data_IF_636447782464
#
_entry.id   IF_636447782464
#
_cell.length_a   1.000
_cell.length_b   1.000
_cell.length_c   1.000
_cell.angle_alpha   90.00
_cell.angle_beta   90.00
_cell.angle_gamma   90.00
#
_symmetry.space_group_name_H-M   'P 1'
#
loop_
_entity.id
_entity.type
_entity.pdbx_description
1 polymer ?
#
# COMPACT_ATOMS: atom_id res chain seq x y z
N UNK A 1 0.72 13.42 12.95
CA UNK A 1 1.09 12.93 11.86
C UNK A 1 0.45 12.28 10.73
N UNK A 2 1.38 12.53 9.26
CA UNK A 2 -0.24 11.81 8.55
C UNK A 2 1.48 11.36 7.68
N UNK A 3 1.16 9.48 7.44
CA UNK A 3 1.86 8.97 6.13
C UNK A 3 1.24 7.98 5.83
N UNK A 4 1.80 7.72 4.60
CA UNK A 4 0.81 6.06 3.65
C UNK A 4 2.17 4.96 3.88
N UNK A 5 0.91 3.71 4.09
CA UNK A 5 2.19 2.35 3.96
C UNK A 5 1.79 1.90 2.22
N UNK A 6 2.45 1.03 1.76
CA UNK A 6 2.31 0.43 0.78
C UNK A 6 2.78 -1.27 0.92
N UNK A 7 2.04 -2.04 1.33
CA UNK A 7 2.55 -3.34 1.73
C UNK A 7 2.29 -4.22 0.26
N UNK A 8 3.23 -5.28 -0.20
CA UNK A 8 4.17 -6.23 -0.91
C UNK A 8 4.12 -7.43 -0.46
N UNK A 9 3.45 -8.17 -1.26
CA UNK A 9 3.40 -9.37 -1.37
C UNK A 9 4.71 -10.26 -1.55
N UNK A 10 5.28 -10.53 -1.17
CA UNK A 10 6.79 -11.30 -1.15
C UNK A 10 6.91 -12.86 -1.85
N UNK A 11 6.09 -14.15 -1.95
CA UNK A 11 5.42 -14.91 -1.96
C UNK A 11 5.17 -15.17 -3.61
N UNK A 12 5.59 -14.32 -4.39
CA UNK A 12 5.45 -14.31 -5.49
C UNK A 12 7.19 -13.80 -6.22
N UNK A 13 7.30 -14.08 -7.33
CA UNK A 13 8.51 -14.09 -7.21
C UNK A 13 8.35 -12.29 -8.61
N UNK A 14 9.52 -11.50 -8.30
CA UNK A 14 9.09 -10.21 -9.24
C UNK A 14 10.44 -9.79 -8.62
N UNK A 15 11.41 -8.52 -9.63
CA UNK A 15 12.05 -8.12 -9.92
C UNK A 15 12.28 -6.75 -9.33
N UNK A 16 13.57 -6.62 -8.80
CA UNK A 16 13.74 -5.20 -8.16
C UNK A 16 12.73 -4.10 -8.84
N UNK A 17 12.96 -4.02 -9.67
CA UNK A 17 12.12 -3.06 -10.94
C UNK A 17 11.02 -3.21 -10.86
N UNK A 18 10.36 -4.64 -10.92
CA UNK A 18 8.55 -4.74 -10.22
C UNK A 18 8.07 -4.41 -9.21
N UNK A 19 9.16 -4.45 -8.09
CA UNK A 19 8.40 -4.32 -6.58
C UNK A 19 8.44 -2.70 -6.74
N UNK A 20 9.31 -2.07 -7.33
CA UNK A 20 9.10 -0.93 -7.42
C UNK A 20 8.66 -0.02 -8.13
N UNK A 21 7.88 -0.42 -9.12
CA UNK A 21 7.16 -0.29 -10.26
C UNK A 21 5.77 -0.45 -9.24
N UNK A 22 5.06 -1.32 -8.73
CA UNK A 22 4.32 -1.70 -8.16
C UNK A 22 4.20 -0.61 -6.75
N UNK A 23 4.82 -0.63 -6.36
CA UNK A 23 5.15 0.38 -4.96
C UNK A 23 4.62 1.91 -5.27
N UNK A 24 5.02 2.18 -6.44
CA UNK A 24 4.75 3.71 -6.99
C UNK A 24 3.43 3.47 -7.48
N UNK A 25 3.22 2.51 -8.56
CA UNK A 25 1.28 2.70 -8.52
C UNK A 25 0.77 2.60 -7.59
N UNK A 26 0.77 1.87 -6.24
CA UNK A 26 0.06 1.89 -5.49
C UNK A 26 -0.26 3.09 -4.57
N UNK A 27 1.22 3.41 -4.82
CA UNK A 27 1.36 5.21 -4.07
C UNK A 27 0.36 6.32 -4.46
N UNK A 28 0.37 6.22 -5.79
CA UNK A 28 -0.34 7.31 -6.33
C UNK A 28 -1.86 6.87 -6.31
N UNK A 29 -2.69 5.65 -6.12
CA UNK A 29 -3.67 5.55 -6.79
C UNK A 29 -4.52 5.69 -5.12
N UNK A 30 -3.46 5.10 -4.08
CA UNK A 30 -4.02 5.04 -2.87
C UNK A 30 -4.07 7.01 -2.85
N UNK A 31 -3.19 7.53 -2.79
CA UNK A 31 -3.22 8.61 -2.55
C UNK A 31 -4.82 9.81 -3.30
N UNK A 32 -4.72 9.14 -4.37
CA UNK A 32 -5.76 10.45 -5.10
C UNK A 32 -7.25 9.87 -4.27
N UNK A 33 -7.19 8.77 -3.35
CA UNK A 33 -8.54 8.42 -2.57
C UNK A 33 -8.34 9.23 -1.26
N UNK A 34 -7.56 10.05 -1.02
CA UNK A 34 -7.20 10.80 0.25
C UNK A 34 -8.18 11.87 -0.09
N UNK A 35 -8.91 12.90 0.75
CA UNK A 35 -9.42 13.90 1.08
C UNK A 35 -8.13 14.86 0.94
N UNK A 36 -8.87 16.11 0.55
CA UNK A 36 -8.05 17.24 0.10
C UNK A 36 -6.97 17.62 1.16
N UNK A 37 -7.93 17.52 2.35
CA UNK A 37 -7.12 18.28 3.47
C UNK A 37 -5.68 17.18 3.76
N UNK A 38 -6.33 15.76 3.89
CA UNK A 38 -4.89 14.75 4.52
C UNK A 38 -4.56 15.19 3.28
N UNK A 39 -4.36 14.89 2.30
CA UNK A 39 -3.57 14.86 1.30
C UNK A 39 -2.21 15.91 1.15
N UNK A 40 -2.93 17.36 1.36
CA UNK A 40 -2.20 17.91 1.25
C UNK A 40 -1.30 18.08 2.78
N UNK A 41 -2.03 17.48 3.69
CA UNK A 41 -1.35 17.76 4.98
C UNK A 41 0.23 17.31 4.79
N UNK A 42 -0.23 15.55 4.30
CA UNK A 42 0.59 14.64 3.88
C UNK A 42 1.91 15.35 3.08
N UNK A 43 1.70 15.75 1.97
CA UNK A 43 2.14 16.32 1.31
C UNK A 43 3.45 17.22 1.97
N UNK A 44 2.84 18.62 2.65
CA UNK A 44 3.26 19.30 3.59
C UNK A 44 4.59 19.05 4.45
N UNK A 45 4.15 17.74 4.91
CA UNK A 45 5.09 17.07 5.81
C UNK A 45 5.98 16.64 5.53
N UNK A 46 6.04 16.10 3.90
CA UNK A 46 7.16 15.44 3.38
C UNK A 46 7.20 13.89 2.95
N UNK A 47 5.46 14.11 2.88
CA UNK A 47 5.34 12.77 1.95
C UNK A 47 5.63 11.42 2.66
N UNK A 48 5.79 10.85 3.73
CA UNK A 48 6.43 10.03 4.81
C UNK A 48 5.22 8.41 4.29
N UNK A 49 5.92 7.69 3.64
CA UNK A 49 6.00 6.37 3.17
C UNK A 49 6.90 5.75 4.14
N UNK A 50 5.69 4.24 3.99
CA UNK A 50 6.57 3.03 4.68
C UNK A 50 6.52 1.87 4.25
N UNK A 51 6.93 1.13 3.46
CA UNK A 51 6.99 -0.21 2.47
C UNK A 51 7.50 -1.49 3.32
N UNK A 52 6.04 -1.89 3.34
CA UNK A 52 5.95 -3.44 3.95
C UNK A 52 6.07 -4.79 3.45
N UNK A 53 5.79 -5.64 4.17
CA UNK A 53 5.76 -7.04 3.02
C UNK A 53 4.91 -7.75 3.94
N UNK A 54 4.39 -9.02 2.97
CA UNK A 54 3.29 -9.83 3.88
C UNK A 54 3.45 -10.66 2.66
N UNK A 55 2.99 -12.15 3.09
CA UNK A 55 3.25 -13.80 2.43
C UNK A 55 2.54 -13.99 1.65
N UNK A 56 1.51 -13.56 1.50
CA UNK A 56 0.36 -13.72 0.23
C UNK A 56 -0.48 -13.09 0.21
N UNK A 57 -1.41 -13.25 -0.85
CA UNK A 57 -2.42 -12.90 -1.24
C UNK A 57 -3.72 -12.31 0.09
N UNK A 58 -3.79 -13.67 0.42
CA UNK A 58 -5.18 -13.21 1.37
C UNK A 58 -4.91 -12.66 2.28
N UNK A 59 -3.05 -12.23 3.11
CA UNK A 59 -2.78 -11.28 4.22
C UNK A 59 -3.25 -10.10 3.60
N UNK A 60 -3.24 -9.49 2.11
CA UNK A 60 -3.39 -8.38 1.42
C UNK A 60 -4.94 -8.08 1.85
N UNK A 61 -5.99 -9.11 1.40
CA UNK A 61 -7.37 -9.10 1.32
C UNK A 61 -7.69 -8.36 3.30
N UNK A 62 -7.06 -9.61 4.29
CA UNK A 62 -6.89 -9.29 5.32
C UNK A 62 -6.79 -7.30 5.63
N UNK A 63 -6.01 -7.10 5.50
CA UNK A 63 -5.92 -5.80 5.31
C UNK A 63 -6.65 -4.61 4.83
N UNK A 64 -6.99 -5.20 3.98
CA UNK A 64 -8.47 -4.14 3.22
C UNK A 64 -9.73 -4.21 3.97
N UNK A 65 -9.94 -5.85 4.56
CA UNK A 65 -11.13 -5.87 5.79
C UNK A 65 -10.61 -4.83 6.73
N UNK A 66 -9.55 -4.71 6.99
CA UNK A 66 -9.64 -3.98 8.34
C UNK A 66 -9.63 -2.09 7.65
N UNK A 67 -8.49 -1.64 7.04
CA UNK A 67 -9.06 -0.38 6.30
C UNK A 67 -10.63 -0.06 6.08
N UNK A 68 -11.11 -0.97 5.42
CA UNK A 68 -12.76 -0.90 5.51
C UNK A 68 -13.31 -0.39 7.07
N UNK A 69 -12.87 -1.33 7.62
CA UNK A 69 -13.47 -1.17 9.07
C UNK A 69 -12.63 -0.02 9.44
N UNK A 70 -12.12 0.83 9.49
CA UNK A 70 -11.65 1.59 10.28
C UNK A 70 -11.84 2.64 9.21
N UNK A 71 -12.08 2.81 7.70
CA UNK A 71 -12.66 3.71 7.08
C UNK A 71 -11.00 4.38 6.48
N UNK A 72 -10.00 3.70 6.24
CA UNK A 72 -9.08 4.26 5.72
C UNK A 72 -8.74 4.13 4.29
N UNK A 73 -8.78 5.41 3.84
CA UNK A 73 -8.57 5.18 2.44
C UNK A 73 -7.24 3.81 1.52
N UNK A 74 -7.55 3.37 0.81
CA UNK A 74 -6.78 2.14 0.34
C UNK A 74 -6.76 2.14 -1.40
N UNK A 75 -5.47 1.64 -2.01
CA UNK A 75 -5.93 1.01 -3.43
C UNK A 75 -5.40 -0.54 -3.31
N UNK A 76 -5.81 -1.08 -3.97
CA UNK A 76 -5.46 -2.58 -3.91
C UNK A 76 -5.27 -2.82 -5.44
N UNK A 77 -3.46 -3.54 -5.78
CA UNK A 77 -2.56 -3.19 -7.32
C UNK A 77 -2.73 -4.24 -8.00
N UNK A 78 -3.24 -4.87 -8.69
CA UNK A 78 -3.14 -5.85 -9.80
C UNK A 78 -2.17 -5.67 -10.97
N UNK A 79 -1.45 -6.77 -11.64
CA UNK A 79 -0.77 -6.45 -12.26
C UNK A 79 -1.84 -6.25 -13.33
N UNK A 80 -1.57 -5.82 -14.84
CA UNK A 80 -2.10 -5.91 -16.13
C UNK A 80 -1.40 -6.80 -17.00
N UNK A 81 -0.53 -7.69 -16.58
CA UNK A 81 -0.02 -8.74 -16.68
C UNK A 81 0.92 -8.60 -18.50
N UNK A 82 1.71 -7.56 -18.25
CA UNK A 82 2.29 -7.46 -19.93
C UNK A 82 4.02 -7.30 -19.14
N UNK A 83 3.99 -8.12 -17.59
CA UNK A 83 5.90 -8.11 -17.26
C UNK A 83 6.01 -9.52 -16.80
N UNK A 84 6.50 -9.67 -15.31
CA UNK A 84 6.90 -11.17 -15.02
C UNK A 84 5.89 -11.75 -14.06
N UNK A 85 4.42 -11.33 -14.01
CA UNK A 85 3.20 -11.99 -13.48
C UNK A 85 2.25 -12.23 -14.32
N UNK A 86 1.34 -12.92 -13.66
CA UNK A 86 -0.12 -13.42 -14.75
C UNK A 86 -1.22 -12.25 -14.46
N UNK A 87 -1.60 -11.87 -15.41
CA UNK A 87 -2.65 -11.13 -15.66
C UNK A 87 -3.38 -11.24 -14.39
N UNK A 88 -3.58 -9.86 -14.15
CA UNK A 88 -4.81 -9.77 -12.33
C UNK A 88 -4.14 -9.85 -11.31
N UNK A 89 -2.89 -10.42 -11.18
CA UNK A 89 -2.22 -10.87 -10.42
C UNK A 89 -2.26 -9.69 -9.18
N UNK A 90 -2.82 -9.87 -8.14
CA UNK A 90 -2.57 -8.80 -6.50
C UNK A 90 -1.23 -8.98 -6.38
N UNK A 91 -0.81 -7.74 -6.39
CA UNK A 91 1.16 -7.54 -5.72
C UNK A 91 1.11 -6.60 -4.98
N UNK A 92 0.28 -5.95 -4.44
CA UNK A 92 0.36 -4.76 -3.65
C UNK A 92 -1.16 -4.08 -3.12
N UNK A 93 -0.78 -3.15 -2.09
CA UNK A 93 -2.03 -2.64 -1.49
C UNK A 93 -1.34 -1.26 -0.96
N UNK A 94 -1.38 0.37 -1.50
CA UNK A 94 -1.34 1.47 -0.89
C UNK A 94 -2.78 1.84 0.42
N UNK A 95 -2.16 2.24 1.63
CA UNK A 95 -3.00 2.66 2.55
C UNK A 95 -3.06 3.98 2.44
N UNK A 96 -3.66 4.97 2.79
CA UNK A 96 -3.36 6.33 3.48
C UNK A 96 -3.24 7.44 2.16
N UNK A 97 -2.97 8.44 2.40
CA UNK A 97 -2.52 9.01 3.52
C UNK A 97 -3.38 8.85 4.35
N UNK A 98 -3.12 8.97 5.89
CA UNK A 98 -3.76 8.51 7.00
C UNK A 98 -3.32 9.51 8.47
N UNK A 99 -3.45 9.36 9.25
CA UNK A 99 -2.93 9.74 10.41
C UNK A 99 -1.90 8.46 10.83
N UNK A 100 -1.05 8.56 11.61
CA UNK A 100 -0.07 7.77 11.40
C UNK A 100 -0.57 6.86 13.06
N UNK A 101 -1.41 7.18 13.73
CA UNK A 101 -2.23 6.46 14.61
C UNK A 101 -2.92 5.51 14.01
N UNK A 102 -4.06 6.02 13.39
CA UNK A 102 -4.36 4.62 12.42
C UNK A 102 -4.30 4.26 11.65
N UNK A 103 -3.43 3.89 11.04
CA UNK A 103 -2.30 3.12 10.09
C UNK A 103 -1.75 2.35 10.98
N UNK A 104 -1.12 3.03 11.96
CA UNK A 104 -0.32 1.49 13.09
C UNK A 104 -1.28 0.72 13.17
N UNK A 105 -2.55 1.11 13.69
CA UNK A 105 -3.41 -0.09 13.55
C UNK A 105 -3.53 -1.01 13.05
N UNK A 106 -3.38 -0.90 11.86
CA UNK A 106 -3.26 -1.94 10.52
C UNK A 106 -2.31 -2.65 10.57
N UNK A 107 -1.62 -1.49 9.85
CA UNK A 107 0.51 -1.98 9.43
C UNK A 107 1.09 -1.92 10.35
N UNK A 108 0.57 -1.85 11.71
CA UNK A 108 1.79 -1.74 12.83
C UNK A 108 2.86 -2.86 12.92
N UNK A 109 2.49 -3.65 13.20
CA UNK A 109 2.73 -5.32 13.74
C UNK A 109 3.95 -5.96 12.00
N UNK A 110 3.90 -5.21 10.92
CA UNK A 110 4.60 -5.70 9.56
C UNK A 110 5.62 -5.65 9.44
N UNK A 111 6.32 -6.35 9.04
CA UNK A 111 8.37 -6.25 8.85
C UNK A 111 7.93 -5.07 7.87
N UNK A 112 9.16 -4.61 7.85
CA UNK A 112 9.93 -3.71 6.51
C UNK A 112 10.23 -4.40 5.51
N UNK A 113 9.56 -4.07 4.34
CA UNK A 113 10.16 -4.92 3.01
C UNK A 113 12.20 -4.82 2.99
N UNK A 114 12.70 -5.94 3.10
CA UNK A 114 14.06 -5.53 2.69
C UNK A 114 14.66 -6.24 2.07
#
# INVERSE_FOLDING_TARGET
MYKQVIVVRTDIKMSKGKIASQTAHAAVDASHKADKKTLDAWKKEGQKKVILKVNSETDLIVLVEKCQKMKIKYSLISDAGRTEVEPGTITALGIGPDTEEKINKVTGSLPLLK
#
